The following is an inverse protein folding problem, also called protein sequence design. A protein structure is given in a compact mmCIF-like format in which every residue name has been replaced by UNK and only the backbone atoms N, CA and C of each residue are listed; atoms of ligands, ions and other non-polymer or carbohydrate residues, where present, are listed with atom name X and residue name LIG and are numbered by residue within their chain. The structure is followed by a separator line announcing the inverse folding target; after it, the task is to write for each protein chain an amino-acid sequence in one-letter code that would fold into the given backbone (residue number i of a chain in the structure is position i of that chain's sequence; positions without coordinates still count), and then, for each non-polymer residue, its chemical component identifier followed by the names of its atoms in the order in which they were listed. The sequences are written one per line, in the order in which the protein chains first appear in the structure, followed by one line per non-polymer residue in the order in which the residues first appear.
data_IF_562323604749
#
_entry.id   IF_562323604749
#
_cell.length_a   1.000
_cell.length_b   1.000
_cell.length_c   1.000
_cell.angle_alpha   90.00
_cell.angle_beta   90.00
_cell.angle_gamma   90.00
#
_symmetry.space_group_name_H-M   'P 1'
#
loop_
_entity.id
_entity.type
_entity.pdbx_description
1 polymer ?
#
# COMPACT_ATOMS: atom_id res chain seq x y z
N UNK A 1 16.43 -4.38 -19.68
CA UNK A 1 16.48 -3.91 -19.02
C UNK A 1 16.64 -3.48 -18.73
N UNK A 2 17.10 -3.55 -19.01
CA UNK A 2 17.00 -2.92 -18.52
C UNK A 2 17.42 -2.20 -18.28
N UNK A 3 17.27 -2.18 -18.10
CA UNK A 3 18.18 -1.80 -17.30
C UNK A 3 18.23 -1.53 -17.13
N UNK A 4 18.55 -1.33 -16.71
CA UNK A 4 19.03 -0.60 -16.53
C UNK A 4 19.16 0.21 -15.61
N UNK A 5 19.37 0.34 -15.83
CA UNK A 5 19.49 1.07 -15.47
C UNK A 5 20.00 1.07 -14.37
N UNK A 6 20.30 1.14 -15.12
CA UNK A 6 21.16 1.22 -14.55
C UNK A 6 22.12 1.43 -13.52
N UNK A 7 23.08 1.83 -12.96
CA UNK A 7 24.09 1.74 -11.83
C UNK A 7 23.02 1.81 -10.78
N UNK A 8 22.46 2.67 -10.67
CA UNK A 8 21.56 2.31 -9.16
C UNK A 8 21.10 0.92 -9.04
N UNK A 9 20.63 0.00 -9.85
CA UNK A 9 20.34 -0.92 -10.08
C UNK A 9 21.54 -2.37 -9.24
N UNK A 10 22.64 -2.30 -8.51
CA UNK A 10 23.31 -2.63 -8.20
C UNK A 10 23.69 -2.61 -6.21
N UNK A 11 22.38 -1.45 -6.15
CA UNK A 11 22.07 -1.06 -4.83
C UNK A 11 20.86 -1.96 -4.24
N UNK A 12 21.47 -2.87 -3.18
CA UNK A 12 19.94 -3.35 -2.57
C UNK A 12 18.83 -2.42 -2.08
N UNK A 13 17.61 -2.49 -2.80
CA UNK A 13 16.44 -1.74 -2.17
C UNK A 13 15.53 -2.35 -1.42
N UNK A 14 15.24 -1.93 -0.03
CA UNK A 14 13.97 -2.21 0.29
C UNK A 14 12.75 -1.82 -0.42
N UNK A 15 11.98 -3.02 -0.33
CA UNK A 15 10.82 -2.45 -1.29
C UNK A 15 10.08 -1.67 -0.08
N UNK A 16 8.75 -0.73 -0.69
CA UNK A 16 8.22 0.46 0.00
C UNK A 16 7.02 -0.20 -0.35
N UNK A 17 6.64 -1.08 0.42
CA UNK A 17 5.08 -1.69 0.43
C UNK A 17 5.03 -2.57 2.12
N UNK A 18 3.86 -2.62 2.29
CA UNK A 18 3.32 -3.18 3.60
C UNK A 18 4.06 -4.33 3.56
N UNK A 19 4.80 -4.54 4.55
CA UNK A 19 5.21 -5.58 5.03
C UNK A 19 6.93 -6.06 4.34
N UNK A 20 7.29 -5.07 3.30
CA UNK A 20 8.46 -4.78 2.96
C UNK A 20 8.58 -6.24 1.90
N UNK A 21 7.86 -6.58 1.37
CA UNK A 21 7.44 -8.24 0.79
C UNK A 21 8.21 -8.20 -0.96
N UNK A 22 8.53 -8.93 -0.89
CA UNK A 22 9.52 -9.26 -2.47
C UNK A 22 8.45 -9.24 -3.72
N UNK A 23 8.64 -8.71 -4.87
CA UNK A 23 7.83 -8.78 -6.05
C UNK A 23 6.70 -9.75 -6.14
N UNK A 24 6.98 -11.17 -5.71
CA UNK A 24 6.34 -12.68 -5.91
C UNK A 24 5.34 -12.08 -4.86
N UNK A 25 5.16 -11.77 -3.68
CA UNK A 25 4.58 -11.90 -2.76
C UNK A 25 3.62 -9.89 -2.32
N UNK A 26 3.75 -9.44 -3.56
CA UNK A 26 3.17 -8.33 -3.58
C UNK A 26 2.62 -7.85 -4.99
N UNK A 27 2.35 -8.73 -5.66
CA UNK A 27 1.31 -8.71 -6.72
C UNK A 27 0.07 -8.47 -6.99
N UNK A 28 -0.38 -7.60 -7.87
CA UNK A 28 -1.77 -7.60 -7.97
C UNK A 28 -2.56 -8.60 -8.63
N UNK A 29 -2.27 -9.79 -8.96
CA UNK A 29 -3.19 -10.38 -9.55
C UNK A 29 -3.12 -11.43 -8.49
N UNK A 30 -2.01 -11.88 -8.48
CA UNK A 30 -1.82 -13.10 -7.15
C UNK A 30 -2.22 -13.26 -5.19
N UNK A 31 -2.33 -11.24 -5.52
CA UNK A 31 -2.57 -11.37 -4.27
C UNK A 31 -3.96 -11.57 -3.72
N UNK A 32 -4.06 -11.90 -2.15
CA UNK A 32 -5.68 -12.19 -2.09
C UNK A 32 -6.02 -10.92 -0.67
N UNK A 33 -4.80 -10.01 -0.79
CA UNK A 33 -5.09 -8.39 0.33
C UNK A 33 -4.56 -7.22 -0.67
N UNK A 34 -5.05 -6.84 -0.42
CA UNK A 34 -4.69 -4.89 -1.39
C UNK A 34 -4.79 -4.04 -0.17
N UNK A 35 -3.80 -3.55 0.09
CA UNK A 35 -3.71 -1.87 0.92
C UNK A 35 -3.31 -0.78 0.29
N UNK A 36 -4.52 -0.06 0.48
CA UNK A 36 -4.61 1.17 -0.10
C UNK A 36 -4.34 2.24 0.35
N UNK A 37 -3.35 2.90 0.13
CA UNK A 37 -3.11 4.22 1.30
C UNK A 37 -3.84 5.29 1.27
N UNK A 38 -4.61 6.07 2.04
CA UNK A 38 -5.41 7.08 1.14
C UNK A 38 -5.32 7.98 2.34
N UNK A 39 -3.92 8.78 2.51
CA UNK A 39 -3.07 9.97 2.89
C UNK A 39 -4.58 11.51 2.85
N UNK A 40 -5.41 11.36 3.61
CA UNK A 40 -6.55 12.38 3.67
C UNK A 40 -6.32 13.17 5.30
N UNK A 41 -6.89 14.24 5.06
CA UNK A 41 -6.70 14.60 6.53
C UNK A 41 -7.87 15.92 6.45
N UNK A 42 -8.17 16.33 5.30
CA UNK A 42 -9.21 17.42 5.10
C UNK A 42 -10.31 17.65 5.74
N UNK A 43 -10.13 16.55 6.86
CA UNK A 43 -11.33 16.97 8.12
C UNK A 43 -11.31 16.81 9.22
N UNK A 44 -9.79 17.04 9.20
CA UNK A 44 -8.73 17.19 10.32
C UNK A 44 -9.42 18.56 11.25
N UNK A 45 -10.07 18.99 12.54
CA UNK A 45 -10.38 19.62 12.97
C UNK A 45 -9.64 20.42 14.14
N UNK A 46 -8.24 19.86 14.48
CA UNK A 46 -7.49 20.35 15.68
C UNK A 46 -6.08 20.29 14.99
N UNK A 47 -5.62 19.41 14.43
CA UNK A 47 -4.40 18.88 13.78
C UNK A 47 -4.06 18.06 12.51
N UNK A 48 -3.73 19.10 11.13
CA UNK A 48 -3.51 18.07 10.07
C UNK A 48 -2.47 17.62 10.45
N UNK A 49 -2.11 15.58 9.93
CA UNK A 49 -1.49 15.06 9.99
C UNK A 49 -2.20 13.66 9.95
N UNK A 50 -3.48 13.47 9.53
CA UNK A 50 -3.81 12.10 9.43
C UNK A 50 -3.41 12.02 8.20
N UNK A 51 -2.93 12.88 7.02
CA UNK A 51 -2.30 12.47 5.47
C UNK A 51 -0.89 11.32 5.86
N UNK A 52 -0.62 11.57 7.00
CA UNK A 52 0.86 10.89 7.37
C UNK A 52 0.61 9.38 7.91
N UNK A 53 -0.79 8.77 8.06
CA UNK A 53 -0.85 8.04 8.89
C UNK A 53 -1.11 6.72 8.04
N UNK A 54 -0.89 6.72 6.80
CA UNK A 54 -0.64 5.25 5.59
C UNK A 54 1.35 5.34 5.45
N UNK A 55 1.56 6.11 5.76
CA UNK A 55 3.30 6.36 5.59
C UNK A 55 3.71 5.36 7.31
N UNK A 56 3.28 6.33 8.43
CA UNK A 56 3.64 5.49 9.37
C UNK A 56 3.22 3.93 9.48
N UNK A 57 2.21 3.86 9.37
CA UNK A 57 1.57 2.48 8.92
C UNK A 57 2.57 1.35 8.29
N UNK A 58 3.07 1.63 6.78
CA UNK A 58 3.44 0.92 5.72
C UNK A 58 5.01 0.89 6.56
N UNK A 59 5.87 2.21 7.04
CA UNK A 59 7.02 1.86 8.18
C UNK A 59 7.09 0.80 8.90
N UNK A 60 6.09 1.16 9.59
CA UNK A 60 6.30 0.52 11.36
C UNK A 60 5.94 -1.45 10.80
N UNK A 61 5.04 -1.05 9.57
CA UNK A 61 4.90 -2.58 9.27
C UNK A 61 6.51 -3.91 8.45
N UNK A 62 7.36 -2.55 8.79
CA UNK A 62 8.35 -2.94 8.32
C UNK A 62 9.30 -3.72 8.95
N UNK A 63 9.13 -3.35 10.05
CA UNK A 63 9.65 -3.94 11.28
C UNK A 63 8.70 -5.37 11.97
N UNK A 64 7.57 -5.78 11.63
CA UNK A 64 6.52 -6.83 11.96
C UNK A 64 7.62 -8.09 11.42
N UNK A 65 7.17 -9.32 12.31
CA UNK A 65 7.68 -10.46 11.72
C UNK A 65 6.28 -10.90 11.14
N UNK A 66 6.61 -11.63 10.24
CA UNK A 66 5.87 -11.98 9.50
C UNK A 66 5.24 -13.56 9.81
N UNK A 67 5.98 -14.52 10.44
CA UNK A 67 5.12 -15.73 11.42
C UNK A 67 4.32 -15.30 12.20
N UNK A 68 3.15 -15.49 12.18
CA UNK A 68 2.27 -16.41 13.27
C UNK A 68 2.41 -17.28 14.34
N UNK A 69 2.90 -17.69 14.95
CA UNK A 69 2.92 -18.85 16.04
C UNK A 69 1.80 -19.56 16.33
N UNK A 70 0.90 -18.70 16.61
CA UNK A 70 -0.46 -19.50 16.97
C UNK A 70 -1.21 -20.02 15.71
N UNK A 71 -1.13 -19.41 14.69
CA UNK A 71 -1.66 -20.04 13.82
C UNK A 71 -1.00 -20.70 12.56
N UNK A 72 0.47 -20.76 12.74
CA UNK A 72 1.73 -21.49 12.58
C UNK A 72 1.74 -21.16 10.72
N UNK A 73 2.06 -20.10 10.56
CA UNK A 73 1.73 -19.59 9.59
C UNK A 73 2.50 -18.12 8.86
N UNK A 74 2.61 -17.84 8.06
CA UNK A 74 3.10 -16.49 7.26
C UNK A 74 1.77 -15.39 6.59
N UNK A 75 1.56 -14.46 7.10
CA UNK A 75 0.35 -14.16 6.28
C UNK A 75 1.26 -13.45 5.13
N UNK A 76 2.33 -13.45 4.31
CA UNK A 76 2.74 -12.88 2.91
C UNK A 76 2.36 -14.06 2.22
N UNK A 77 2.13 -15.19 2.54
CA UNK A 77 2.06 -16.51 1.57
C UNK A 77 0.62 -16.45 0.98
N UNK A 78 -0.24 -15.55 1.32
CA UNK A 78 -1.46 -15.04 0.76
C UNK A 78 -1.27 -13.62 -0.50
N UNK A 79 0.00 -13.27 -0.12
CA UNK A 79 0.34 -12.22 -1.37
C UNK A 79 -1.02 -10.82 -0.75
N UNK A 80 0.23 -9.61 -0.51
CA UNK A 80 -0.10 -8.36 -0.36
C UNK A 80 -0.12 -7.23 -1.19
N UNK A 81 -0.73 -7.39 -1.83
CA UNK A 81 -0.78 -6.06 -2.65
C UNK A 81 -0.98 -4.73 -2.70
N UNK A 82 0.32 -3.71 -2.43
CA UNK A 82 0.11 -2.34 -1.68
C UNK A 82 -0.20 -1.28 -3.14
N UNK A 83 -1.25 -0.77 -3.19
CA UNK A 83 -1.54 0.26 -4.59
C UNK A 83 -0.83 1.18 -3.74
N UNK A 84 -0.42 1.90 -5.22
CA UNK A 84 -0.45 3.70 -5.11
C UNK A 84 -1.26 4.13 -4.28
N UNK A 85 -0.86 5.19 -3.63
CA UNK A 85 -1.44 6.43 -2.74
C UNK A 85 -2.64 7.41 -3.60
N UNK A 86 -3.92 7.23 -2.89
CA UNK A 86 -4.67 7.83 -3.54
C UNK A 86 -4.51 9.36 -3.41
N UNK A 87 -4.87 9.98 -4.43
CA UNK A 87 -4.56 11.57 -4.65
C UNK A 87 -5.69 12.17 -3.37
N UNK A 88 -4.95 12.88 -2.34
CA UNK A 88 -6.45 13.70 -1.76
C UNK A 88 -7.83 14.90 -2.68
N UNK A 89 -9.16 14.54 -2.73
CA UNK A 89 -9.63 15.19 -3.40
C UNK A 89 -9.88 16.22 -2.52
N UNK A 90 -9.77 17.77 -2.77
CA UNK A 90 -9.49 18.80 -2.28
C UNK A 90 -11.71 19.36 -2.05
N UNK A 91 -11.95 18.70 -3.10
CA UNK A 91 -13.63 19.36 -3.16
C UNK A 91 -14.52 18.69 -1.78
N UNK A 92 -13.65 18.22 -0.95
CA UNK A 92 -14.45 17.78 0.42
C UNK A 92 -14.48 15.84 0.34
N UNK A 93 -14.49 15.80 2.02
CA UNK A 93 -15.21 14.13 2.10
C UNK A 93 -15.63 13.30 1.65
N UNK A 94 -16.85 13.73 0.84
CA UNK A 94 -17.66 13.40 -0.19
C UNK A 94 -17.25 12.68 -1.43
N UNK A 95 -16.61 13.86 -1.70
CA UNK A 95 -15.75 13.65 -3.09
C UNK A 95 -14.52 12.62 -2.80
N UNK A 96 -13.68 12.85 -1.62
CA UNK A 96 -12.93 11.70 -1.17
C UNK A 96 -13.18 10.43 -0.96
N UNK A 97 -14.73 10.09 -0.40
CA UNK A 97 -14.86 8.90 -0.29
C UNK A 97 -15.36 8.72 -1.31
N UNK A 98 -15.93 8.75 -2.70
CA UNK A 98 -16.44 8.69 -3.71
C UNK A 98 -14.95 7.96 -4.50
N UNK A 99 -13.58 8.52 -4.36
CA UNK A 99 -12.40 8.07 -4.84
C UNK A 99 -11.99 7.02 -4.35
N UNK A 100 -12.40 6.73 -2.88
CA UNK A 100 -12.03 5.33 -2.55
C UNK A 100 -12.69 4.39 -2.85
N UNK A 101 -14.07 4.61 -2.58
CA UNK A 101 -14.99 3.98 -3.42
C UNK A 101 -14.65 3.10 -5.08
N UNK A 102 -14.33 3.94 -5.52
CA UNK A 102 -13.74 3.73 -7.51
C UNK A 102 -12.80 2.71 -6.98
N UNK A 103 -11.61 3.56 -6.56
CA UNK A 103 -10.49 2.81 -6.16
C UNK A 103 -10.43 1.22 -5.74
N UNK A 104 -11.42 1.08 -4.61
CA UNK A 104 -11.77 -0.60 -3.93
C UNK A 104 -12.49 -1.43 -5.21
N UNK A 105 -13.37 -0.47 -5.53
CA UNK A 105 -14.25 -1.38 -7.26
C UNK A 105 -12.90 -2.15 -7.97
N UNK A 106 -11.88 -1.06 -8.22
CA UNK A 106 -10.84 -1.31 -9.72
C UNK A 106 -10.89 -2.14 -9.38
N UNK A 107 -9.66 -2.23 -7.86
CA UNK A 107 -8.41 -2.75 -7.49
C UNK A 107 -9.03 -4.60 -7.14
N UNK A 108 -10.92 -4.73 -6.99
CA UNK A 108 -11.26 -5.80 -6.67
C UNK A 108 -11.21 -6.53 -7.71
N UNK A 109 -11.78 -5.89 -9.09
CA UNK A 109 -11.25 -6.42 -10.53
C UNK A 109 -10.00 -6.83 -10.96
N UNK A 110 -9.06 -7.04 -10.07
CA UNK A 110 -7.74 -6.94 -10.45
C UNK A 110 -7.08 -6.07 -10.95
N UNK A 111 -7.37 -4.93 -11.35
CA UNK A 111 -6.91 -3.66 -12.40
C UNK A 111 -6.40 -2.51 -11.02
N UNK A 112 -4.98 -2.12 -11.30
CA UNK A 112 -4.62 -0.98 -10.72
C UNK A 112 -5.32 0.40 -11.01
N UNK A 113 -4.84 1.38 -9.77
CA UNK A 113 -5.55 2.49 -9.64
C UNK A 113 -5.08 4.03 -10.77
N UNK A 114 -4.17 3.27 -10.76
CA UNK A 114 -3.42 4.51 -11.99
C UNK A 114 -3.60 5.06 -13.28
#
# INVERSE_FOLDING_TARGET
MGSSHIGASNVPVTPWNFLSLLDYQSDLISSKAVVIPVPYDGTASYRAGAREGPWAVIQASRELEDYDPELDWEPSQMGIYTAPPLEPHMAGPEHMLERVRRAVGTLAQGEDVV
#
